data_IF_043649066744
#
_entry.id   IF_043649066744
#
_cell.length_a   1.000
_cell.length_b   1.000
_cell.length_c   1.000
_cell.angle_alpha   90.00
_cell.angle_beta   90.00
_cell.angle_gamma   90.00
#
_symmetry.space_group_name_H-M   'P 1'
#
loop_
_entity.id
_entity.type
_entity.pdbx_description
1 polymer ?
#
# COMPACT_ATOMS: atom_id res chain seq x y z
N UNK A 1 21.33 -6.49 5.33
CA UNK A 1 20.95 -6.62 4.14
C UNK A 1 19.52 -5.87 4.56
N UNK A 2 19.12 -5.25 3.36
CA UNK A 2 18.80 -4.02 3.05
C UNK A 2 17.16 -4.59 2.67
N UNK A 3 15.70 -4.50 3.35
CA UNK A 3 14.86 -4.78 2.79
C UNK A 3 13.91 -3.93 1.55
N UNK A 4 13.48 -4.47 0.70
CA UNK A 4 13.17 -3.77 -0.48
C UNK A 4 11.81 -4.09 -0.50
N UNK A 5 11.23 -2.55 -0.64
CA UNK A 5 9.31 -2.49 -0.33
C UNK A 5 8.99 -1.73 -1.21
N UNK A 6 8.69 -2.23 -2.38
CA UNK A 6 7.42 -1.69 -2.95
C UNK A 6 6.08 -1.17 -2.91
N UNK A 7 6.24 0.27 -3.16
CA UNK A 7 4.35 1.27 -2.86
C UNK A 7 4.49 2.04 -3.49
N UNK A 8 3.37 2.53 -3.93
CA UNK A 8 2.84 3.39 -4.58
C UNK A 8 3.48 4.83 -3.78
N UNK A 9 3.61 5.68 -4.78
CA UNK A 9 4.46 7.16 -4.53
C UNK A 9 3.35 8.21 -3.72
N UNK A 10 2.46 7.94 -3.56
CA UNK A 10 1.08 8.94 -2.49
C UNK A 10 1.47 9.29 -1.40
N UNK A 11 1.68 10.23 -0.33
CA UNK A 11 2.37 10.66 0.99
C UNK A 11 1.63 9.48 1.81
N UNK A 12 0.09 9.37 1.18
CA UNK A 12 -0.66 8.04 2.34
C UNK A 12 0.09 6.72 2.34
N UNK A 13 0.47 6.35 1.25
CA UNK A 13 1.61 4.75 0.42
C UNK A 13 2.10 4.89 1.61
N UNK A 14 3.10 5.49 1.81
CA UNK A 14 4.79 6.23 1.93
C UNK A 14 4.07 6.22 3.68
N UNK A 15 3.56 6.45 4.14
CA UNK A 15 3.03 6.50 5.46
C UNK A 15 2.81 4.83 5.83
N UNK A 16 1.90 4.72 5.23
CA UNK A 16 1.39 2.94 5.14
C UNK A 16 2.44 2.41 4.89
N UNK A 17 3.28 2.41 4.71
CA UNK A 17 5.01 1.44 4.67
C UNK A 17 5.46 1.47 6.05
N UNK A 18 5.88 2.66 6.00
CA UNK A 18 6.33 3.63 7.55
C UNK A 18 5.14 2.59 8.91
N UNK A 19 4.52 2.34 8.80
CA UNK A 19 3.59 1.66 9.68
C UNK A 19 3.59 0.32 10.14
N UNK A 20 3.12 0.06 8.52
CA UNK A 20 3.32 -1.70 8.78
C UNK A 20 5.11 -2.14 9.29
N UNK A 21 5.77 -1.45 8.29
CA UNK A 21 7.21 -2.04 8.78
C UNK A 21 7.39 -1.68 10.36
N UNK A 22 7.38 -0.68 11.02
CA UNK A 22 7.51 -0.38 12.60
C UNK A 22 6.65 -1.18 13.01
N UNK A 23 5.11 -1.67 13.01
CA UNK A 23 4.37 -3.07 13.31
C UNK A 23 5.07 -4.21 13.34
N UNK A 24 5.64 -4.95 11.90
CA UNK A 24 6.54 -5.91 12.36
C UNK A 24 8.01 -6.11 12.77
N UNK A 25 8.46 -5.06 13.23
CA UNK A 25 9.73 -4.50 13.79
C UNK A 25 10.84 -4.41 12.91
N UNK A 26 10.66 -4.17 11.52
CA UNK A 26 11.67 -4.14 10.35
C UNK A 26 12.45 -2.65 10.59
N UNK A 27 13.67 -2.55 10.94
CA UNK A 27 14.21 -1.42 11.32
C UNK A 27 15.01 -0.56 10.07
N UNK A 28 15.10 -1.52 9.55
CA UNK A 28 16.07 -1.04 7.86
C UNK A 28 15.11 -1.42 6.36
N UNK A 29 14.76 -0.73 6.03
CA UNK A 29 14.21 -1.19 4.67
C UNK A 29 14.61 -0.07 3.45
N UNK A 30 14.15 0.00 2.55
CA UNK A 30 14.03 0.82 1.19
C UNK A 30 13.32 0.62 0.50
N UNK A 31 12.76 2.05 0.16
CA UNK A 31 11.16 2.25 -0.22
C UNK A 31 11.65 2.35 -1.68
N UNK A 32 11.23 1.54 -2.89
CA UNK A 32 10.52 1.46 -4.40
C UNK A 32 9.45 1.85 -4.93
N UNK A 33 9.69 3.00 -4.60
CA UNK A 33 8.15 3.89 -5.39
C UNK A 33 7.81 3.84 -6.47
N UNK A 34 6.14 3.50 -6.62
CA UNK A 34 5.88 3.34 -8.10
C UNK A 34 4.73 3.99 -8.13
N UNK A 35 4.71 4.72 -9.11
CA UNK A 35 3.68 5.79 -10.18
C UNK A 35 3.03 5.15 -11.02
N UNK A 36 1.38 4.26 -10.59
CA UNK A 36 1.05 3.38 -10.73
C UNK A 36 -0.05 3.83 -12.11
N UNK A 37 -0.21 3.15 -13.24
CA UNK A 37 -1.17 3.35 -14.31
C UNK A 37 -2.63 3.73 -13.77
N UNK A 38 -2.90 3.36 -12.16
CA UNK A 38 -4.27 3.77 -11.73
C UNK A 38 -4.09 5.43 -10.76
N UNK A 39 -2.88 5.51 -10.92
CA UNK A 39 -2.02 6.74 -10.15
C UNK A 39 -1.97 7.84 -11.15
N UNK A 40 -1.73 7.42 -12.32
CA UNK A 40 -1.38 8.16 -13.53
C UNK A 40 -2.79 8.55 -14.11
N UNK A 41 -3.88 7.72 -14.66
CA UNK A 41 -5.16 7.94 -15.01
C UNK A 41 -5.86 8.69 -13.87
N UNK A 42 -6.09 8.64 -12.73
CA UNK A 42 -6.41 8.97 -11.33
C UNK A 42 -6.15 10.81 -11.42
N UNK A 43 -4.94 11.06 -12.33
CA UNK A 43 -4.53 12.82 -12.15
C UNK A 43 -5.09 13.71 -13.50
N UNK A 44 -5.53 12.37 -14.11
CA UNK A 44 -6.13 12.84 -15.93
C UNK A 44 -7.72 12.70 -15.59
N UNK A 45 -7.80 12.91 -14.21
CA UNK A 45 -9.16 13.13 -14.16
C UNK A 45 -10.61 11.64 -14.91
N UNK A 46 -9.86 10.81 -15.29
CA UNK A 46 -10.53 9.43 -15.96
C UNK A 46 -11.29 8.22 -14.17
N UNK A 47 -12.68 8.43 -14.92
CA UNK A 47 -13.12 8.09 -13.45
C UNK A 47 -13.63 6.91 -13.45
N UNK A 48 -13.19 5.80 -14.54
CA UNK A 48 -13.76 4.63 -15.18
C UNK A 48 -12.57 3.97 -15.31
N UNK A 49 -11.86 2.74 -13.93
CA UNK A 49 -11.05 1.92 -14.11
C UNK A 49 -10.69 0.88 -13.31
N UNK A 50 -10.33 -0.14 -13.29
CA UNK A 50 -10.27 -1.39 -12.19
C UNK A 50 -8.96 -0.97 -10.80
N UNK A 51 -9.56 -1.66 -10.09
CA UNK A 51 -8.39 -1.51 -9.00
C UNK A 51 -7.19 -2.23 -9.20
N UNK A 52 -7.47 -2.81 -10.18
CA UNK A 52 -6.24 -3.88 -10.54
C UNK A 52 -4.77 -2.57 -11.22
N UNK A 53 -5.47 -1.84 -11.48
CA UNK A 53 -4.32 -0.95 -12.13
C UNK A 53 -3.60 0.30 -10.88
N UNK A 54 -3.94 0.09 -9.97
CA UNK A 54 -3.23 0.49 -8.57
C UNK A 54 -2.32 -0.28 -8.12
N UNK A 55 -2.14 -1.63 -8.32
CA UNK A 55 -1.52 -2.89 -7.62
C UNK A 55 -0.47 -3.41 -8.83
N UNK A 56 -0.93 -3.79 -9.83
CA UNK A 56 -0.06 -4.78 -10.63
C UNK A 56 1.23 -4.02 -10.96
N UNK A 57 1.79 -3.17 -11.24
CA UNK A 57 2.63 -2.41 -11.85
C UNK A 57 3.92 -2.50 -10.32
N UNK A 58 3.59 -2.77 -8.89
CA UNK A 58 4.04 -2.84 -8.30
C UNK A 58 4.15 -4.77 -7.87
N UNK A 59 3.22 -5.45 -8.24
CA UNK A 59 3.05 -6.92 -8.16
C UNK A 59 4.11 -7.63 -9.25
N UNK A 60 4.03 -7.07 -10.10
CA UNK A 60 5.29 -7.53 -11.39
C UNK A 60 6.40 -6.66 -10.59
N UNK A 61 6.70 -6.29 -9.88
CA UNK A 61 8.15 -5.43 -9.34
C UNK A 61 8.42 -6.78 -8.47
N UNK A 62 7.44 -7.40 -7.32
CA UNK A 62 8.05 -8.52 -6.29
C UNK A 62 7.65 -9.77 -7.30
N UNK A 63 7.11 -10.01 -8.16
CA UNK A 63 7.23 -11.56 -8.92
C UNK A 63 8.87 -11.41 -9.85
N UNK A 64 9.12 -10.55 -10.45
CA UNK A 64 10.54 -10.13 -11.44
C UNK A 64 11.29 -10.10 -9.85
N UNK A 65 11.42 -10.24 -8.91
CA UNK A 65 11.86 -10.24 -7.37
C UNK A 65 13.02 -8.77 -7.49
N UNK A 66 12.54 -7.74 -8.22
CA UNK A 66 12.93 -6.23 -7.80
C UNK A 66 13.05 -5.93 -6.29
N UNK A 67 11.85 -5.89 -5.58
CA UNK A 67 11.25 -6.08 -4.52
C UNK A 67 11.38 -7.18 -3.50
N UNK A 68 11.26 -6.92 -2.53
CA UNK A 68 11.03 -8.21 -1.21
C UNK A 68 9.75 -8.51 -0.93
N UNK A 69 9.15 -7.14 -0.48
CA UNK A 69 7.62 -6.91 -0.19
C UNK A 69 6.84 -5.88 -0.95
N UNK A 70 5.79 -6.02 -1.44
CA UNK A 70 4.98 -5.14 -1.61
C UNK A 70 3.89 -4.91 -0.46
N UNK A 71 3.37 -3.69 -0.09
CA UNK A 71 2.31 -2.75 0.38
C UNK A 71 1.49 -1.93 -0.33
N UNK A 72 0.27 -2.70 0.11
CA UNK A 72 -0.80 -1.99 -0.90
C UNK A 72 -1.79 -1.55 0.06
N UNK A 73 -2.58 -0.77 -0.02
CA UNK A 73 -3.77 -0.14 0.70
C UNK A 73 -4.87 -1.80 0.12
N UNK A 74 -5.75 -1.80 1.27
CA UNK A 74 -6.48 -2.93 1.23
C UNK A 74 -7.71 -2.99 0.29
N UNK A 75 -8.15 -1.47 0.37
CA UNK A 75 -9.27 -0.57 -0.47
C UNK A 75 -8.58 -1.18 -1.99
N UNK A 76 -7.76 -0.66 -2.04
CA UNK A 76 -7.03 -0.89 -3.98
C UNK A 76 -6.73 -2.44 -4.34
N UNK A 77 -6.74 -3.16 -3.07
CA UNK A 77 -6.99 -4.94 -3.75
C UNK A 77 -7.62 -5.27 -4.47
N UNK A 78 -7.71 -5.89 -5.20
CA UNK A 78 -8.96 -6.55 -6.26
C UNK A 78 -9.28 -7.84 -5.02
N UNK A 79 -10.57 -7.90 -5.47
CA UNK A 79 -11.33 -9.40 -4.51
C UNK A 79 -10.87 -10.76 -5.12
N UNK A 80 -10.10 -10.91 -5.96
CA UNK A 80 -9.73 -12.28 -6.50
C UNK A 80 -7.96 -11.87 -6.77
N UNK A 81 -7.09 -12.36 -5.81
CA UNK A 81 -5.83 -12.47 -5.91
C UNK A 81 -5.39 -13.80 -7.04
N UNK A 82 -4.56 -14.01 -7.92
CA UNK A 82 -4.87 -14.55 -8.97
C UNK A 82 -3.41 -15.51 -8.50
N UNK A 83 -2.30 -15.01 -7.66
CA UNK A 83 -0.72 -15.14 -7.40
C UNK A 83 -0.83 -16.02 -6.18
N UNK A 84 -1.07 -17.65 -6.60
CA UNK A 84 -1.11 -18.93 -5.71
C UNK A 84 0.13 -18.72 -5.01
N UNK A 85 1.12 -18.12 -5.17
CA UNK A 85 2.49 -18.41 -4.95
C UNK A 85 3.52 -17.46 -3.60
N UNK A 86 2.31 -16.55 -2.84
CA UNK A 86 2.57 -15.42 -2.10
C UNK A 86 1.82 -15.18 -0.92
N UNK A 87 2.79 -15.37 0.18
CA UNK A 87 2.29 -15.09 1.15
C UNK A 87 1.89 -13.60 1.30
N UNK A 88 0.35 -13.64 2.30
CA UNK A 88 -0.93 -12.56 1.98
C UNK A 88 -0.95 -12.10 3.77
N UNK A 89 -0.34 -10.97 3.76
CA UNK A 89 -0.58 -10.69 5.32
C UNK A 89 -1.25 -9.32 5.32
N UNK A 90 -2.76 -9.07 6.06
CA UNK A 90 -3.23 -7.89 6.63
C UNK A 90 -2.80 -7.21 7.59
N UNK A 91 -2.91 -6.08 7.83
CA UNK A 91 -2.54 -5.28 8.87
C UNK A 91 -3.19 -4.27 8.90
N UNK A 92 -4.28 -4.29 10.07
CA UNK A 92 -5.62 -3.27 10.17
C UNK A 92 -4.56 -2.33 11.53
N UNK A 93 -4.22 -1.05 11.39
CA UNK A 93 -3.74 -0.27 12.44
C UNK A 93 -5.39 0.69 12.55
N UNK A 94 -5.56 0.60 14.23
CA UNK A 94 -5.89 1.52 14.74
C UNK A 94 -5.02 3.07 14.92
N UNK A 95 -5.82 3.76 14.68
CA UNK A 95 -4.92 5.02 14.61
C UNK A 95 -4.48 5.82 16.34
N UNK A 96 -3.43 5.57 16.00
CA UNK A 96 -2.85 6.33 17.77
C UNK A 96 -3.93 7.12 18.28
N UNK A 97 -4.34 7.10 19.40
CA UNK A 97 -5.09 8.52 19.84
C UNK A 97 -4.53 9.81 19.81
N UNK A 98 -3.77 9.93 20.03
CA UNK A 98 -2.54 10.99 19.41
C UNK A 98 -2.52 11.68 18.58
N UNK A 99 -2.82 10.97 17.53
CA UNK A 99 -2.90 11.58 15.99
C UNK A 99 -4.37 11.98 15.43
N UNK A 100 -5.28 11.11 16.22
CA UNK A 100 -6.62 11.28 16.36
C UNK A 100 -7.05 12.95 16.69
N UNK A 101 -6.46 13.65 17.65
CA UNK A 101 -6.21 14.91 18.19
C UNK A 101 -6.08 15.92 16.35
N UNK A 102 -5.12 15.69 15.59
CA UNK A 102 -5.06 16.35 14.16
C UNK A 102 -5.69 16.29 13.67
N UNK A 103 -6.59 15.31 13.11
CA UNK A 103 -7.32 15.01 12.15
C UNK A 103 -8.79 15.76 11.50
N UNK A 104 -8.49 16.50 10.74
CA UNK A 104 -9.54 17.50 9.89
C UNK A 104 -10.91 16.45 9.46
N UNK A 105 -11.59 17.31 9.75
CA UNK A 105 -13.54 16.43 9.40
C UNK A 105 -12.92 15.84 7.90
N UNK A 106 -11.84 17.22 6.65
CA UNK A 106 -11.70 16.08 5.42
C UNK A 106 -10.77 15.32 5.34
N UNK A 107 -10.08 14.67 6.33
CA UNK A 107 -9.26 13.94 6.20
C UNK A 107 -9.79 12.56 6.95
N UNK A 108 -11.00 12.63 7.37
CA UNK A 108 -11.20 11.94 8.10
C UNK A 108 -12.63 11.02 6.94
N UNK A 109 -12.82 11.70 5.73
CA UNK A 109 -13.35 11.45 4.77
C UNK A 109 -12.38 10.27 3.88
N UNK A 110 -11.33 10.75 3.91
CA UNK A 110 -9.86 10.34 3.33
C UNK A 110 -9.50 9.05 3.96
N UNK A 111 -9.88 8.97 5.20
CA UNK A 111 -9.08 8.05 6.01
C UNK A 111 -10.20 6.63 6.76
N UNK A 112 -10.90 6.33 5.78
CA UNK A 112 -11.86 5.09 6.32
C UNK A 112 -11.32 4.20 6.73
N UNK A 113 -11.95 2.88 7.73
CA UNK A 113 -11.34 1.76 7.94
C UNK A 113 -10.71 0.85 7.35
N UNK A 114 -10.93 0.98 5.40
CA UNK A 114 -10.39 0.54 4.49
C UNK A 114 -8.67 1.29 3.88
N UNK A 115 -8.90 2.21 4.19
CA UNK A 115 -7.69 2.81 4.32
C UNK A 115 -6.27 2.82 5.24
N UNK A 116 -6.98 2.16 6.58
CA UNK A 116 -6.20 1.90 7.41
C UNK A 116 -5.42 0.43 7.63
N UNK A 117 -6.07 -0.03 7.03
CA UNK A 117 -5.48 -1.69 6.40
C UNK A 117 -4.56 -1.87 5.20
N UNK A 118 -3.19 -1.90 5.80
CA UNK A 118 -2.27 -2.57 4.41
C UNK A 118 -2.62 -4.02 4.12
N UNK A 119 -2.29 -4.07 2.85
CA UNK A 119 -1.68 -5.28 2.32
C UNK A 119 -0.78 -6.14 2.10
N UNK A 120 0.22 -6.98 2.42
CA UNK A 120 1.40 -7.03 2.50
C UNK A 120 1.35 -8.35 1.50
N UNK A 121 2.12 -8.70 0.72
CA UNK A 121 2.36 -10.04 -0.10
C UNK A 121 3.93 -9.78 -0.07
N UNK A 122 4.45 -11.22 -0.50
CA UNK A 122 5.74 -11.67 0.11
C UNK A 122 5.96 -13.02 -1.29
N UNK A 123 7.03 -13.17 -1.70
CA UNK A 123 8.06 -14.67 -2.07
C UNK A 123 9.06 -15.18 -1.37
#
# INVERSE_FOLDING_TARGET
MTIKIGSRTSKLALKQVEIAMNRIGVPSFEIVGVDTAGDKRSRENKVQFDKKNFVEDIDDLLVDRKIDIAIHSAKDMPAVSNLSDLDEIYISNDLPQKEMKNITPEMTSSYSERMKTQYLKKI
#
